data_IF_645942303411
#
_entry.id   IF_645942303411
#
_cell.length_a   1.000
_cell.length_b   1.000
_cell.length_c   1.000
_cell.angle_alpha   90.00
_cell.angle_beta   90.00
_cell.angle_gamma   90.00
#
_symmetry.space_group_name_H-M   'P 1'
#
loop_
_entity.id
_entity.type
_entity.pdbx_description
1 polymer ?
#
# COMPACT_ATOMS: atom_id res chain seq x y z
N UNK A 1 39.00 -1.79 -11.17
CA UNK A 1 38.22 -0.82 -10.87
C UNK A 1 37.03 -1.88 -10.52
N UNK A 2 36.34 -1.73 -9.47
CA UNK A 2 34.88 -3.17 -9.75
C UNK A 2 34.00 -1.89 -10.20
N UNK A 3 33.12 -2.58 -10.73
CA UNK A 3 31.76 -1.63 -11.89
C UNK A 3 31.21 -2.09 -10.66
N UNK A 4 30.13 -0.28 -10.53
CA UNK A 4 29.95 0.26 -9.54
C UNK A 4 28.73 -0.75 -9.92
N UNK A 5 28.01 -0.84 -8.72
CA UNK A 5 26.64 -1.90 -8.22
C UNK A 5 25.16 -1.00 -8.88
N UNK A 6 24.28 -1.78 -9.23
CA UNK A 6 22.74 -0.90 -9.61
C UNK A 6 22.38 0.04 -8.41
N UNK A 7 22.38 -0.76 -6.98
CA UNK A 7 22.03 -0.04 -5.73
C UNK A 7 23.08 1.60 -5.40
N UNK A 8 24.40 1.21 -6.17
CA UNK A 8 25.20 2.16 -5.51
C UNK A 8 24.90 3.49 -6.80
N UNK A 9 24.83 3.08 -7.86
CA UNK A 9 24.59 4.03 -8.83
C UNK A 9 22.97 4.75 -8.76
N UNK A 10 22.11 4.13 -7.65
CA UNK A 10 20.64 4.72 -7.58
C UNK A 10 20.70 5.81 -6.84
N UNK A 11 21.72 5.50 -5.81
CA UNK A 11 22.19 6.32 -4.71
C UNK A 11 23.07 7.34 -5.30
N UNK A 12 24.24 7.41 -5.75
CA UNK A 12 24.82 8.32 -5.87
C UNK A 12 23.70 9.19 -7.51
N UNK A 13 22.57 8.71 -8.20
CA UNK A 13 21.73 9.65 -9.03
C UNK A 13 20.92 10.27 -8.05
N UNK A 14 20.50 9.64 -6.62
CA UNK A 14 19.40 10.38 -5.61
C UNK A 14 20.29 11.54 -5.10
N UNK A 15 21.52 11.20 -4.53
CA UNK A 15 22.29 11.95 -4.14
C UNK A 15 22.46 13.44 -5.18
N UNK A 16 22.90 13.29 -6.30
CA UNK A 16 22.73 14.37 -7.21
C UNK A 16 21.64 15.22 -7.48
N UNK A 17 20.59 14.22 -7.36
CA UNK A 17 18.95 15.01 -7.91
C UNK A 17 18.97 16.05 -6.11
N UNK A 18 19.13 15.25 -5.13
CA UNK A 18 19.22 16.16 -4.03
C UNK A 18 20.34 17.48 -3.85
N UNK A 19 21.48 17.43 -4.41
CA UNK A 19 22.19 18.55 -4.64
C UNK A 19 22.13 19.53 -5.63
N UNK A 20 20.90 19.51 -6.48
CA UNK A 20 21.00 20.14 -7.79
C UNK A 20 21.91 19.94 -9.00
N UNK A 21 22.41 19.06 -8.30
CA UNK A 21 23.50 18.72 -9.51
C UNK A 21 23.28 17.92 -10.55
N UNK A 22 23.73 17.94 -11.77
CA UNK A 22 23.10 17.19 -12.74
C UNK A 22 23.89 15.61 -12.87
N UNK A 23 23.15 14.67 -12.42
CA UNK A 23 23.43 13.49 -12.30
C UNK A 23 24.01 12.76 -13.13
N UNK A 24 25.11 12.80 -13.24
CA UNK A 24 25.65 11.62 -14.71
C UNK A 24 25.44 11.95 -16.36
N UNK A 25 24.99 13.54 -16.38
CA UNK A 25 24.63 14.42 -17.53
C UNK A 25 23.93 14.65 -18.62
N UNK A 26 22.27 14.29 -17.30
CA UNK A 26 21.02 14.40 -17.49
C UNK A 26 20.76 15.72 -16.97
N UNK A 27 20.36 16.91 -17.90
CA UNK A 27 19.62 18.25 -17.40
C UNK A 27 18.78 17.88 -16.06
N UNK A 28 18.58 18.65 -15.25
CA UNK A 28 17.79 18.65 -14.10
C UNK A 28 15.95 18.64 -15.06
N UNK A 29 15.75 19.41 -15.79
CA UNK A 29 14.50 18.83 -16.49
C UNK A 29 14.11 17.69 -16.98
N UNK A 30 15.11 16.76 -17.05
CA UNK A 30 14.50 15.83 -17.57
C UNK A 30 14.87 14.49 -15.96
N UNK A 31 14.91 15.22 -15.26
CA UNK A 31 14.92 14.63 -13.95
C UNK A 31 13.76 14.66 -13.30
N UNK A 32 13.15 16.09 -13.48
CA UNK A 32 11.78 16.20 -13.24
C UNK A 32 10.81 15.46 -13.76
N UNK A 33 11.25 15.65 -15.33
CA UNK A 33 9.93 14.57 -16.02
C UNK A 33 10.04 13.36 -15.27
N UNK A 34 11.21 12.99 -15.40
CA UNK A 34 10.78 11.05 -14.75
C UNK A 34 10.27 11.01 -13.08
N UNK A 35 10.11 12.06 -12.47
CA UNK A 35 9.43 12.46 -11.22
C UNK A 35 8.43 12.72 -11.32
N UNK A 36 7.55 13.54 -11.76
CA UNK A 36 6.30 13.59 -12.35
C UNK A 36 5.62 12.28 -12.60
N UNK A 37 6.48 11.51 -14.28
CA UNK A 37 6.18 10.22 -14.26
C UNK A 37 5.18 9.15 -13.14
N UNK A 38 6.57 9.31 -12.23
CA UNK A 38 6.15 8.18 -11.06
C UNK A 38 4.71 8.44 -10.25
N UNK A 39 5.04 9.86 -10.12
CA UNK A 39 4.07 10.42 -9.40
C UNK A 39 2.68 10.56 -10.08
N UNK A 40 2.33 10.34 -11.46
CA UNK A 40 1.50 10.45 -12.64
C UNK A 40 1.00 9.12 -12.72
N UNK A 41 1.72 8.24 -12.47
CA UNK A 41 1.35 6.84 -12.40
C UNK A 41 1.08 6.06 -11.28
N UNK A 42 1.01 6.72 -9.77
CA UNK A 42 0.60 6.63 -8.74
C UNK A 42 -0.91 7.01 -9.01
N UNK A 43 -0.81 8.06 -8.81
CA UNK A 43 -1.99 8.85 -8.81
C UNK A 43 -3.06 9.33 -9.72
N UNK A 44 -3.66 8.02 -10.61
CA UNK A 44 -4.14 7.94 -11.81
C UNK A 44 -5.74 8.79 -11.62
N UNK A 45 -6.39 8.37 -10.45
CA UNK A 45 -7.57 8.56 -10.43
C UNK A 45 -7.67 10.43 -9.52
N UNK A 46 -6.54 10.39 -8.47
CA UNK A 46 -6.48 11.76 -8.20
C UNK A 46 -6.63 12.81 -8.83
N UNK A 47 -5.65 12.67 -9.95
CA UNK A 47 -5.40 13.98 -11.09
C UNK A 47 -6.15 13.93 -11.33
N UNK A 48 -7.46 13.52 -11.36
CA UNK A 48 -8.93 13.99 -12.42
C UNK A 48 -9.39 14.63 -11.17
N UNK A 49 -9.13 15.02 -10.40
CA UNK A 49 -9.83 16.32 -9.34
C UNK A 49 -9.02 17.64 -9.43
N UNK A 50 -7.77 17.58 -10.70
CA UNK A 50 -7.36 18.81 -10.78
C UNK A 50 -7.36 18.82 -11.81
N UNK A 51 -6.97 20.49 -12.66
CA UNK A 51 -6.89 20.82 -13.51
C UNK A 51 -4.85 20.75 -13.95
N UNK A 52 -4.85 20.76 -15.43
CA UNK A 52 -3.56 20.79 -15.63
C UNK A 52 -2.71 21.30 -14.95
N UNK A 53 -2.39 22.51 -15.01
CA UNK A 53 -1.93 23.60 -14.38
C UNK A 53 -1.58 23.53 -12.64
N UNK A 54 -2.72 22.90 -11.99
CA UNK A 54 -3.12 22.73 -10.63
C UNK A 54 -1.81 21.46 -10.31
N UNK A 55 -2.15 20.70 -10.65
CA UNK A 55 -1.79 19.44 -10.77
C UNK A 55 0.10 19.62 -11.19
N UNK A 56 -0.07 20.09 -11.99
CA UNK A 56 1.74 20.68 -12.41
C UNK A 56 2.58 21.43 -11.28
N UNK A 57 1.83 22.21 -10.84
CA UNK A 57 2.35 23.35 -9.68
C UNK A 57 2.57 22.32 -8.29
N UNK A 58 1.44 21.68 -8.07
CA UNK A 58 1.67 20.48 -6.88
C UNK A 58 3.27 19.39 -6.69
N UNK A 59 3.20 19.24 -8.17
CA UNK A 59 4.33 18.71 -8.46
C UNK A 59 5.66 19.21 -8.34
N UNK A 60 5.80 20.71 -9.32
CA UNK A 60 6.88 21.46 -9.61
C UNK A 60 7.03 22.01 -7.66
N UNK A 61 5.90 22.22 -7.16
CA UNK A 61 5.84 22.17 -5.53
C UNK A 61 6.89 21.43 -4.78
N UNK A 62 6.29 19.99 -4.91
CA UNK A 62 7.00 19.00 -4.08
C UNK A 62 8.55 18.76 -4.77
N UNK A 63 9.13 18.61 -5.97
CA UNK A 63 10.77 19.14 -6.64
C UNK A 63 11.10 20.32 -5.83
N UNK A 64 10.64 21.44 -6.02
CA UNK A 64 11.10 22.49 -5.12
C UNK A 64 11.48 22.53 -3.55
N UNK A 65 10.36 22.62 -3.12
CA UNK A 65 10.35 22.43 -1.65
C UNK A 65 10.54 21.46 -0.49
N UNK A 66 9.72 20.20 -1.03
CA UNK A 66 10.28 19.01 -0.42
C UNK A 66 11.70 18.07 -0.96
N UNK A 67 12.20 18.25 -1.79
CA UNK A 67 13.41 17.68 -2.35
C UNK A 67 13.19 16.65 -1.45
N UNK A 68 12.58 15.48 -2.85
CA UNK A 68 12.52 14.24 -2.72
C UNK A 68 14.03 13.97 -2.16
N UNK A 69 13.67 13.23 -1.34
CA UNK A 69 15.13 12.58 -0.49
C UNK A 69 15.01 10.94 -0.59
N UNK A 70 14.16 9.95 -1.27
CA UNK A 70 14.70 8.66 -1.60
C UNK A 70 15.21 8.19 -2.84
N UNK A 71 16.49 7.38 -2.61
CA UNK A 71 17.47 6.95 -3.80
C UNK A 71 16.25 5.91 -4.44
N UNK A 72 15.23 5.49 -3.89
CA UNK A 72 13.77 4.98 -4.88
C UNK A 72 12.78 5.45 -5.49
N UNK A 73 13.13 5.02 -6.48
CA UNK A 73 11.51 5.75 -7.35
C UNK A 73 10.56 5.58 -7.44
N UNK A 74 10.28 4.11 -6.78
CA UNK A 74 9.00 3.74 -6.09
C UNK A 74 8.89 4.30 -4.68
N UNK A 75 9.05 4.96 -3.67
CA UNK A 75 9.13 5.96 -2.90
C UNK A 75 8.55 6.96 -3.45
N UNK A 76 9.00 7.25 -4.39
CA UNK A 76 8.58 9.13 -4.75
C UNK A 76 7.02 9.19 -4.71
N UNK A 77 6.05 8.36 -4.82
CA UNK A 77 4.92 8.81 -4.81
C UNK A 77 4.34 8.94 -2.98
N UNK A 78 5.16 8.03 -2.29
CA UNK A 78 4.40 8.66 -0.91
C UNK A 78 5.46 9.59 -0.24
N UNK A 79 6.51 10.06 -0.93
CA UNK A 79 7.13 11.70 0.04
C UNK A 79 6.37 12.31 -0.87
N UNK A 80 5.76 12.39 -2.23
CA UNK A 80 4.56 13.25 -2.25
C UNK A 80 3.15 13.57 -1.52
N UNK A 81 2.60 12.03 -1.28
CA UNK A 81 1.82 12.30 -0.57
C UNK A 81 1.99 13.02 0.29
N UNK A 82 3.30 12.63 1.80
CA UNK A 82 3.70 13.02 3.00
C UNK A 82 3.90 14.68 2.54
N UNK A 83 4.01 15.37 1.16
CA UNK A 83 4.35 16.44 1.15
C UNK A 83 2.88 17.25 1.25
N UNK A 84 1.95 16.73 -0.14
CA UNK A 84 0.75 16.72 -0.15
C UNK A 84 0.00 17.28 1.00
N UNK A 85 0.09 16.39 2.17
CA UNK A 85 -0.60 16.47 3.77
C UNK A 85 -0.06 17.63 4.41
N UNK A 86 1.03 17.97 3.94
CA UNK A 86 1.11 19.42 4.47
C UNK A 86 0.82 21.18 3.85
N UNK A 87 -0.63 20.27 2.56
CA UNK A 87 -0.74 21.62 2.12
C UNK A 87 -2.12 21.35 2.53
N UNK A 88 -2.90 22.43 2.05
CA UNK A 88 -4.30 22.71 2.50
C UNK A 88 -5.25 21.87 1.50
N UNK A 89 -4.91 21.04 1.56
CA UNK A 89 -5.49 20.30 0.43
C UNK A 89 -6.54 19.36 1.33
N UNK A 90 -7.88 18.75 0.56
CA UNK A 90 -9.19 18.55 1.41
C UNK A 90 -8.88 17.07 1.72
N UNK A 91 -9.40 16.54 2.81
CA UNK A 91 -9.21 15.55 3.17
C UNK A 91 -9.98 14.00 2.42
N UNK A 92 -10.57 14.23 1.46
CA UNK A 92 -11.35 13.33 0.81
C UNK A 92 -10.25 12.88 -0.10
N UNK A 93 -9.56 13.76 -0.63
CA UNK A 93 -8.40 13.59 -1.82
C UNK A 93 -7.19 13.06 -1.08
N UNK A 94 -6.64 14.05 0.19
CA UNK A 94 -5.54 12.40 0.81
C UNK A 94 -6.25 11.38 1.28
N UNK A 95 -7.06 10.97 1.42
CA UNK A 95 -7.46 9.30 1.42
C UNK A 95 -7.60 8.75 0.71
N UNK A 96 -8.20 9.36 -0.89
CA UNK A 96 -7.79 8.77 -2.02
C UNK A 96 -6.24 8.23 -2.43
N UNK A 97 -5.76 9.60 -2.41
CA UNK A 97 -4.17 9.12 -2.55
C UNK A 97 -3.48 8.42 -1.95
N UNK A 98 -3.54 8.38 -0.18
CA UNK A 98 -3.31 7.04 0.67
C UNK A 98 -4.04 5.68 0.14
N UNK A 99 -5.03 5.73 -0.75
CA UNK A 99 -5.41 4.17 -1.15
C UNK A 99 -4.75 4.25 -2.63
N UNK A 100 -4.18 4.61 -3.62
CA UNK A 100 -3.85 4.73 -4.57
C UNK A 100 -2.22 4.60 -4.14
N UNK A 101 -1.71 5.52 -3.00
CA UNK A 101 -0.39 4.66 -2.33
C UNK A 101 -0.46 3.53 -1.89
N UNK A 102 -1.40 2.71 -1.15
CA UNK A 102 -1.00 1.81 -0.96
C UNK A 102 -1.11 0.56 -1.67
N UNK A 103 -1.96 0.65 -3.00
CA UNK A 103 -2.45 -0.12 -4.37
C UNK A 103 -0.96 -0.06 -4.89
N UNK A 104 0.42 0.63 -4.91
CA UNK A 104 1.50 1.12 -5.13
C UNK A 104 2.52 0.03 -3.98
N UNK A 105 1.85 0.06 -2.86
CA UNK A 105 2.62 -0.66 -1.94
C UNK A 105 2.62 -2.34 -2.27
N UNK A 106 1.09 -2.49 -2.13
CA UNK A 106 0.93 -3.88 -2.61
C UNK A 106 1.45 -4.25 -3.58
N UNK A 107 1.53 -3.68 -5.05
CA UNK A 107 2.28 -4.18 -5.96
C UNK A 107 3.90 -4.38 -5.95
N UNK A 108 4.38 -3.26 -5.39
CA UNK A 108 6.42 -3.15 -5.00
C UNK A 108 6.58 -3.90 -4.11
N UNK A 109 5.40 -4.72 -2.55
CA UNK A 109 5.55 -5.33 -1.78
C UNK A 109 7.01 -6.50 -2.02
N UNK A 110 8.14 -6.64 -1.57
CA UNK A 110 8.79 -7.91 -1.72
C UNK A 110 7.90 -9.55 -0.72
N UNK A 111 7.82 -10.12 -1.42
CA UNK A 111 7.08 -11.60 -0.76
C UNK A 111 7.93 -12.94 -1.13
N UNK A 112 8.26 -13.15 -0.12
CA UNK A 112 9.25 -14.97 -0.76
C UNK A 112 7.94 -15.42 -0.74
N UNK A 113 8.52 -15.96 -2.13
CA UNK A 113 7.83 -17.05 -3.05
C UNK A 113 7.76 -18.17 -2.47
N UNK A 114 8.04 -18.60 -1.34
CA UNK A 114 8.43 -20.45 -1.28
C UNK A 114 7.60 -20.46 0.05
N UNK A 115 7.13 -21.51 0.10
CA UNK A 115 5.97 -22.89 0.51
C UNK A 115 4.83 -22.26 1.18
N UNK A 116 3.87 -22.82 -0.12
CA UNK A 116 2.69 -23.30 0.80
C UNK A 116 2.97 -24.20 1.51
N UNK A 117 2.31 -24.03 2.90
CA UNK A 117 2.29 -24.71 4.37
C UNK A 117 1.64 -25.71 4.03
N UNK A 118 2.31 -26.78 4.98
CA UNK A 118 0.88 -27.91 4.83
C UNK A 118 -0.33 -27.39 5.25
N UNK A 119 -1.58 -27.52 4.90
CA UNK A 119 -2.38 -26.84 5.20
C UNK A 119 -2.94 -27.35 6.79
N UNK A 120 -2.70 -26.47 7.85
CA UNK A 120 -2.73 -26.62 9.57
C UNK A 120 -3.17 -25.56 10.29
N UNK A 121 -4.43 -25.86 10.44
CA UNK A 121 -5.47 -25.29 11.37
C UNK A 121 -4.87 -24.70 12.45
N UNK A 122 -3.31 -25.35 12.84
CA UNK A 122 -2.51 -25.41 14.17
C UNK A 122 -1.48 -24.49 13.75
N UNK A 123 -1.46 -24.02 12.11
CA UNK A 123 -0.20 -23.35 11.81
C UNK A 123 -0.50 -21.83 12.04
N UNK A 124 0.55 -21.26 12.47
CA UNK A 124 0.16 -19.57 12.81
C UNK A 124 0.34 -18.67 11.44
N UNK A 125 -0.56 -17.70 10.90
CA UNK A 125 -0.41 -17.11 10.06
C UNK A 125 -0.40 -15.52 10.51
N UNK A 126 0.05 -14.96 9.58
CA UNK A 126 -0.20 -13.43 9.48
C UNK A 126 -0.47 -12.51 8.43
N UNK A 127 -1.02 -11.48 8.23
CA UNK A 127 -1.11 -10.31 7.08
C UNK A 127 0.11 -10.75 6.00
N UNK A 128 -0.16 -11.16 4.69
CA UNK A 128 1.17 -11.00 3.28
C UNK A 128 1.65 -9.44 3.85
N UNK A 129 3.01 -9.15 3.37
CA UNK A 129 3.38 -7.91 3.34
C UNK A 129 3.28 -7.35 1.96
N UNK A 130 2.26 -7.89 1.11
CA UNK A 130 1.77 -7.22 -0.31
C UNK A 130 -0.14 -6.99 0.09
N UNK A 131 -0.20 -7.19 2.02
CA UNK A 131 -1.51 -7.56 2.26
C UNK A 131 -1.84 -6.07 3.01
N UNK A 132 -2.67 -5.24 2.80
CA UNK A 132 -3.03 -3.89 3.68
C UNK A 132 -4.41 -3.68 4.08
N UNK A 133 -4.77 -3.41 5.27
CA UNK A 133 -6.19 -3.23 5.72
C UNK A 133 -5.73 -1.37 6.15
N UNK A 134 -6.60 -0.56 5.84
CA UNK A 134 -6.85 0.74 5.86
C UNK A 134 -8.33 1.09 6.10
N UNK A 135 -8.52 1.55 7.16
CA UNK A 135 -9.57 2.77 7.06
C UNK A 135 -10.15 4.10 7.08
N UNK A 136 -10.90 4.71 6.38
CA UNK A 136 -10.86 6.09 5.77
C UNK A 136 -12.06 6.50 6.44
N UNK A 137 -12.50 8.04 6.18
CA UNK A 137 -13.62 8.30 6.50
C UNK A 137 -14.18 9.27 5.24
N UNK A 138 -13.98 8.32 4.28
CA UNK A 138 -14.33 8.34 2.96
C UNK A 138 -14.32 7.09 2.45
N UNK A 139 -15.61 6.69 1.21
CA UNK A 139 -15.74 6.06 0.06
C UNK A 139 -14.59 6.29 -0.64
N UNK A 140 -13.34 5.75 -0.82
CA UNK A 140 -12.18 5.95 -1.73
C UNK A 140 -12.36 4.79 -3.21
N UNK A 141 -13.18 3.97 -3.21
CA UNK A 141 -13.65 3.13 -3.54
C UNK A 141 -14.20 3.35 -4.93
N UNK A 142 -15.29 4.59 -4.92
CA UNK A 142 -16.46 5.30 -5.71
C UNK A 142 -16.28 6.54 -5.71
N UNK A 143 -17.42 7.30 -5.16
CA UNK A 143 -17.34 9.10 -5.64
C UNK A 143 -16.71 9.57 -4.38
N UNK A 144 -15.96 9.20 -3.24
CA UNK A 144 -15.38 10.11 -2.01
C UNK A 144 -16.33 10.19 -1.26
N UNK A 145 -17.56 9.78 -1.33
CA UNK A 145 -18.46 10.32 0.01
C UNK A 145 -18.34 10.40 1.20
N UNK A 146 -18.72 11.16 2.27
CA UNK A 146 -18.27 11.18 3.41
C UNK A 146 -18.69 9.68 4.22
N UNK A 147 -18.36 8.76 3.88
CA UNK A 147 -18.32 6.92 5.08
C UNK A 147 -17.41 6.36 5.55
N UNK A 148 -17.31 6.24 6.87
CA UNK A 148 -16.26 4.85 6.85
C UNK A 148 -16.24 3.63 6.50
N UNK A 149 -15.16 3.83 5.77
CA UNK A 149 -14.59 2.74 4.89
C UNK A 149 -13.53 1.80 5.32
N UNK A 150 -13.22 0.49 5.76
CA UNK A 150 -12.29 -0.25 5.56
C UNK A 150 -12.30 -1.02 4.56
N UNK A 151 -11.09 -1.00 3.90
CA UNK A 151 -10.85 -1.64 2.75
C UNK A 151 -9.56 -2.25 2.87
N UNK A 152 -9.78 -3.38 2.17
CA UNK A 152 -8.47 -4.41 2.31
C UNK A 152 -7.92 -3.92 0.11
N UNK A 153 -6.41 -3.60 0.38
CA UNK A 153 -5.28 -3.69 -0.56
C UNK A 153 -4.60 -5.11 -0.59
N UNK A 154 -4.72 -6.29 -1.38
CA UNK A 154 -3.33 -6.95 -1.40
C UNK A 154 -3.15 -7.35 -2.68
N UNK A 155 -2.11 -7.88 -3.28
CA UNK A 155 -1.63 -8.37 -4.60
C UNK A 155 -1.69 -9.94 -4.13
N UNK A 156 -2.53 -10.19 -5.28
CA UNK A 156 -3.08 -11.74 -5.35
C UNK A 156 -1.57 -12.74 -5.94
N UNK A 157 -2.42 -14.30 -6.03
CA UNK A 157 -0.92 -15.41 -6.72
C UNK A 157 -0.91 -14.85 -7.98
N UNK A 158 -1.44 -14.15 -8.66
CA UNK A 158 -1.20 -13.89 -10.23
C UNK A 158 -0.63 -12.55 -10.35
N UNK A 159 -0.03 -11.64 -9.34
CA UNK A 159 0.69 -10.58 -8.87
C UNK A 159 -0.58 -9.66 -9.62
N UNK A 160 -1.25 -9.92 -9.62
CA UNK A 160 -2.66 -8.50 -9.95
C UNK A 160 -2.85 -8.00 -8.43
N UNK A 161 -3.07 -6.48 -8.20
CA UNK A 161 -3.22 -5.72 -7.76
C UNK A 161 -4.82 -5.59 -6.71
N UNK A 162 -5.01 -6.37 -6.41
CA UNK A 162 -6.87 -6.14 -5.74
C UNK A 162 -7.07 -5.42 -4.66
N UNK A 163 -8.37 -4.92 -4.90
CA UNK A 163 -9.04 -4.55 -3.41
C UNK A 163 -10.45 -4.53 -3.33
N UNK A 164 -10.78 -4.71 -1.95
CA UNK A 164 -12.34 -4.85 -1.51
C UNK A 164 -12.77 -4.04 -0.27
N UNK A 165 -13.94 -3.27 -0.26
CA UNK A 165 -14.26 -2.72 1.24
C UNK A 165 -14.69 -4.26 2.05
N UNK A 166 -14.13 -3.78 3.40
CA UNK A 166 -14.52 -4.70 4.24
C UNK A 166 -15.48 -4.45 5.51
N UNK A 167 -16.35 -5.47 5.88
CA UNK A 167 -17.04 -5.05 7.01
C UNK A 167 -15.95 -5.17 8.29
N UNK A 168 -16.76 -4.45 9.51
CA UNK A 168 -15.96 -4.30 10.74
C UNK A 168 -15.16 -5.34 11.28
N UNK A 169 -15.61 -6.53 11.19
CA UNK A 169 -15.66 -7.54 11.83
C UNK A 169 -14.15 -8.69 10.88
N UNK A 170 -14.33 -8.61 9.84
CA UNK A 170 -13.53 -8.79 8.93
C UNK A 170 -12.12 -7.67 8.56
N UNK A 171 -12.34 -6.53 8.71
CA UNK A 171 -11.32 -5.58 9.51
C UNK A 171 -10.76 -5.60 10.63
N UNK A 172 -11.51 -6.34 11.41
CA UNK A 172 -10.98 -6.31 12.69
C UNK A 172 -10.17 -7.60 13.22
N UNK A 173 -10.90 -8.88 12.59
CA UNK A 173 -9.35 -9.92 12.03
C UNK A 173 -8.53 -9.92 10.87
N UNK A 174 -8.44 -9.33 10.25
CA UNK A 174 -7.31 -9.17 9.83
C UNK A 174 -6.37 -7.95 10.28
N UNK A 175 -6.63 -7.07 10.86
CA UNK A 175 -5.52 -6.61 11.67
C UNK A 175 -5.20 -6.79 12.86
N UNK A 176 -5.96 -7.94 13.46
CA UNK A 176 -5.51 -8.86 14.65
C UNK A 176 -4.34 -9.09 13.92
N UNK A 177 -4.73 -10.33 13.12
CA UNK A 177 -3.33 -11.20 12.36
C UNK A 177 -2.60 -10.37 11.56
N UNK A 178 -2.67 -9.12 11.27
CA UNK A 178 -1.23 -8.53 11.04
C UNK A 178 -0.50 -8.19 12.11
N UNK A 179 -1.08 -7.75 13.90
CA UNK A 179 -0.73 -7.47 14.80
C UNK A 179 0.16 -8.76 15.54
N UNK A 180 -0.52 -9.56 15.42
CA UNK A 180 -0.41 -11.31 16.38
C UNK A 180 -0.72 -12.18 15.24
N UNK A 181 0.71 -13.07 14.88
CA UNK A 181 0.07 -13.89 13.78
C UNK A 181 -0.32 -15.01 14.90
N UNK A 182 -1.28 -15.50 14.48
CA UNK A 182 -2.46 -16.86 15.00
C UNK A 182 -2.86 -17.54 14.45
N UNK A 183 -3.20 -18.94 14.73
CA UNK A 183 -3.59 -19.81 14.26
C UNK A 183 -5.45 -20.17 13.89
N UNK A 184 -5.76 -20.65 12.84
CA UNK A 184 -7.04 -20.54 12.73
C UNK A 184 -7.69 -20.93 14.30
N UNK A 185 -7.47 -22.70 14.62
CA UNK A 185 -7.94 -22.63 16.05
C UNK A 185 -7.74 -21.83 17.08
N UNK A 186 -6.43 -20.82 16.99
CA UNK A 186 -6.30 -19.79 18.27
C UNK A 186 -7.16 -18.56 17.99
N UNK A 187 -7.43 -18.41 16.56
CA UNK A 187 -8.10 -17.58 16.48
C UNK A 187 -10.32 -17.54 16.95
N UNK A 188 -10.39 -18.86 16.91
CA UNK A 188 -11.33 -19.61 17.30
C UNK A 188 -11.37 -19.55 18.60
N UNK A 189 -10.46 -19.59 19.12
CA UNK A 189 -10.86 -20.16 20.41
C UNK A 189 -10.96 -18.61 21.29
N UNK A 190 -10.24 -17.32 20.67
CA UNK A 190 -10.70 -15.91 21.00
C UNK A 190 -11.22 -15.60 20.87
N UNK A 191 -12.33 -15.86 19.99
CA UNK A 191 -13.87 -15.43 19.17
C UNK A 191 -14.92 -16.23 20.25
N UNK A 192 -14.36 -17.06 20.70
CA UNK A 192 -15.30 -17.97 21.52
C UNK A 192 -15.97 -17.47 23.02
N UNK A 193 -15.38 -16.62 23.09
CA UNK A 193 -15.37 -15.86 24.33
C UNK A 193 -16.40 -14.77 24.71
N UNK A 194 -16.35 -14.55 22.93
CA UNK A 194 -17.23 -13.10 22.29
C UNK A 194 -18.54 -13.41 21.91
N UNK A 195 -18.74 -15.27 21.27
CA UNK A 195 -19.49 -15.27 20.05
C UNK A 195 -20.80 -16.49 21.01
N UNK A 196 -21.85 -16.52 20.30
CA UNK A 196 -22.85 -17.13 20.59
C UNK A 196 -22.48 -18.76 20.66
N UNK A 197 -22.96 -19.82 21.07
CA UNK A 197 -22.91 -21.21 21.10
C UNK A 197 -22.88 -21.52 20.32
N UNK A 198 -23.17 -20.97 19.30
CA UNK A 198 -24.08 -21.97 17.68
C UNK A 198 -23.04 -21.75 17.11
N UNK A 199 -22.65 -23.47 16.88
CA UNK A 199 -21.39 -23.10 15.65
C UNK A 199 -21.03 -22.66 14.27
N UNK A 200 -22.41 -22.01 13.86
CA UNK A 200 -22.78 -21.29 12.79
C UNK A 200 -21.22 -20.32 12.12
N UNK A 201 -20.92 -19.35 13.22
CA UNK A 201 -19.96 -19.01 13.02
C UNK A 201 -18.35 -19.11 12.44
N UNK A 202 -17.99 -20.63 13.28
CA UNK A 202 -16.58 -21.50 13.23
C UNK A 202 -16.52 -21.82 11.90
N UNK A 203 -17.74 -22.62 10.94
CA UNK A 203 -17.56 -22.57 9.99
C UNK A 203 -17.50 -21.38 8.48
N UNK A 204 -18.15 -20.41 8.67
CA UNK A 204 -18.18 -19.20 8.40
C UNK A 204 -16.69 -18.42 8.49
N UNK A 205 -16.00 -18.50 9.53
CA UNK A 205 -14.44 -18.25 9.67
C UNK A 205 -13.41 -18.75 8.78
N UNK A 206 -14.35 -20.58 8.80
CA UNK A 206 -12.75 -21.40 8.05
C UNK A 206 -13.33 -20.89 6.53
N UNK A 207 -14.59 -21.18 6.18
CA UNK A 207 -14.45 -20.37 4.95
C UNK A 207 -13.76 -19.02 4.51
N UNK A 208 -14.06 -17.72 5.30
CA UNK A 208 -13.30 -16.83 4.99
C UNK A 208 -12.08 -16.92 5.53
N UNK A 209 -10.42 -17.54 6.06
CA UNK A 209 -10.21 -18.21 6.15
C UNK A 209 -9.43 -18.83 4.88
N UNK A 210 -10.15 -19.94 4.39
CA UNK A 210 -9.46 -20.62 3.38
C UNK A 210 -9.28 -19.28 1.92
N UNK A 211 -10.73 -18.89 2.35
CA UNK A 211 -10.82 -17.84 0.85
C UNK A 211 -9.47 -16.49 0.78
N UNK A 212 -8.64 -16.20 2.19
CA UNK A 212 -7.84 -15.46 2.41
C UNK A 212 -6.37 -16.00 2.21
N UNK A 213 -6.11 -17.49 2.40
CA UNK A 213 -5.44 -18.53 2.22
C UNK A 213 -5.40 -18.57 0.84
N UNK A 214 -6.08 -18.35 -0.05
CA UNK A 214 -5.92 -18.79 -1.85
C UNK A 214 -6.04 -17.98 -2.56
N UNK A 215 -6.43 -16.35 -1.95
CA UNK A 215 -6.28 -14.73 -2.41
C UNK A 215 -4.57 -15.06 -2.37
N UNK A 216 -4.18 -15.35 -1.33
CA UNK A 216 -2.53 -14.74 -0.74
C UNK A 216 -2.64 -13.69 0.05
N UNK A 217 -3.60 -13.21 0.64
CA UNK A 217 -3.49 -12.24 2.16
C UNK A 217 -3.21 -12.62 3.26
N UNK A 218 -3.07 -14.39 3.33
CA UNK A 218 -2.37 -14.45 4.73
C UNK A 218 -1.13 -15.72 4.02
N UNK A 219 -0.41 -15.47 4.95
CA UNK A 219 0.87 -16.20 5.27
C UNK A 219 1.31 -16.60 6.13
N UNK A 220 1.79 -18.01 6.03
CA UNK A 220 2.57 -18.26 7.31
C UNK A 220 3.69 -17.70 7.84
N UNK A 221 3.34 -17.45 9.38
CA UNK A 221 4.46 -16.40 10.54
C UNK A 221 5.67 -16.92 9.97
#
# INVERSE_FOLDING_TARGET
MQPETSAQYQHRFAQAIREGKAADGLPQERLNVYIHSFIDRCYTETLQYFDSEEWGRLKEGFVRDARAQTPYFQEIPGEFLRYCQSLPLSNDLLALMDFEHTQLLAETAQTDSEASPADSDDLAYTLSPAAFVRRYQYDVTDELQEAETAVLVWRDKEDDVMYQTLDDFDALLLETLAETPTSLNGLQTMLAEFMSSENVWQDALRQKWTDWLEQGILVAA
#
